data_IF_542188436292
#
_entry.id   IF_542188436292
#
_cell.length_a   1.000
_cell.length_b   1.000
_cell.length_c   1.000
_cell.angle_alpha   90.00
_cell.angle_beta   90.00
_cell.angle_gamma   90.00
#
_symmetry.space_group_name_H-M   'P 1'
#
loop_
_entity.id
_entity.type
_entity.pdbx_description
1 polymer ?
#
# COMPACT_ATOMS: atom_id res chain seq x y z
N UNK A 1 -15.29 -3.96 -10.61
CA UNK A 1 -15.55 -3.68 -9.02
C UNK A 1 -16.91 -3.56 -8.28
N UNK A 2 -16.35 -4.10 -7.22
CA UNK A 2 -17.69 -3.90 -6.27
C UNK A 2 -17.47 -2.86 -5.74
N UNK A 3 -18.62 -1.88 -5.72
CA UNK A 3 -18.61 -0.30 -5.47
C UNK A 3 -19.79 -0.54 -4.34
N UNK A 4 -19.47 -1.25 -3.34
CA UNK A 4 -20.61 -1.32 -2.36
C UNK A 4 -19.98 -0.34 -0.94
N UNK A 5 -20.61 -0.23 -0.44
CA UNK A 5 -19.78 0.46 1.07
C UNK A 5 -19.04 -0.28 1.60
N UNK A 6 -18.05 -0.66 2.16
CA UNK A 6 -17.38 -1.31 3.07
C UNK A 6 -15.75 -1.48 2.42
N UNK A 7 -15.07 -2.62 3.12
CA UNK A 7 -13.99 -3.16 2.99
C UNK A 7 -13.43 -3.36 1.67
N UNK A 8 -12.76 -3.05 0.58
CA UNK A 8 -12.14 -4.00 -0.60
C UNK A 8 -10.78 -4.42 -0.31
N UNK A 9 -10.66 -5.47 -0.86
CA UNK A 9 -9.41 -6.05 -0.84
C UNK A 9 -9.13 -5.86 -2.42
N UNK A 10 -7.69 -5.13 -2.84
CA UNK A 10 -7.41 -5.33 -4.22
C UNK A 10 -5.64 -5.96 -3.99
N UNK A 11 -5.50 -7.11 -4.98
CA UNK A 11 -4.15 -7.74 -5.11
C UNK A 11 -3.74 -7.53 -6.17
N UNK A 12 -2.48 -6.60 -6.47
CA UNK A 12 -2.10 -6.50 -7.96
C UNK A 12 -1.18 -7.70 -8.07
N UNK A 13 -0.90 -8.03 -9.21
CA UNK A 13 -0.38 -9.32 -9.72
C UNK A 13 0.94 -9.24 -10.50
N UNK A 14 1.79 -7.38 -10.25
CA UNK A 14 2.75 -7.40 -11.10
C UNK A 14 2.97 -6.46 -12.46
N UNK A 15 1.71 -7.12 -13.11
CA UNK A 15 1.08 -6.54 -14.61
C UNK A 15 0.49 -5.21 -14.76
N UNK A 16 1.22 -4.87 -15.88
CA UNK A 16 0.60 -3.27 -16.55
C UNK A 16 -0.76 -4.17 -17.14
N UNK A 17 -1.31 -2.88 -17.49
CA UNK A 17 -2.92 -2.50 -18.55
C UNK A 17 -2.95 -3.66 -19.11
N UNK A 18 -1.11 -3.74 -20.13
CA UNK A 18 -1.25 -4.67 -21.33
C UNK A 18 -1.08 -5.98 -20.93
N UNK A 19 -0.87 -6.16 -19.61
CA UNK A 19 -0.86 -7.43 -19.20
C UNK A 19 0.70 -7.88 -18.91
N UNK A 20 1.61 -6.88 -19.39
CA UNK A 20 2.94 -7.34 -19.29
C UNK A 20 3.63 -6.76 -17.69
N UNK A 21 4.56 -8.14 -17.39
CA UNK A 21 5.10 -8.13 -15.97
C UNK A 21 5.82 -6.87 -15.97
N UNK A 22 6.07 -6.26 -14.49
CA UNK A 22 6.33 -5.00 -14.46
C UNK A 22 7.93 -5.41 -13.62
N UNK A 23 8.94 -4.94 -13.86
CA UNK A 23 10.26 -5.43 -13.10
C UNK A 23 9.97 -4.67 -11.66
N UNK A 24 11.14 -5.66 -11.02
CA UNK A 24 11.13 -5.46 -9.36
C UNK A 24 11.12 -4.41 -8.94
N UNK A 25 10.80 -3.41 -8.33
CA UNK A 25 10.76 -2.30 -7.60
C UNK A 25 9.80 -2.18 -6.82
N UNK A 26 9.70 -0.49 -6.52
CA UNK A 26 8.79 0.04 -5.74
C UNK A 26 7.55 0.81 -6.48
N UNK A 27 6.51 0.36 -6.37
CA UNK A 27 5.60 1.01 -6.89
C UNK A 27 4.37 1.61 -6.08
N UNK A 28 3.62 2.80 -6.02
CA UNK A 28 2.68 3.33 -6.06
C UNK A 28 1.34 3.09 -6.33
N UNK A 29 0.62 2.88 -5.45
CA UNK A 29 -1.19 2.77 -5.15
C UNK A 29 -1.76 4.21 -4.94
N UNK A 30 -2.58 4.70 -5.89
CA UNK A 30 -3.57 5.30 -6.28
C UNK A 30 -5.13 4.88 -5.64
N UNK A 31 -5.76 5.19 -4.69
CA UNK A 31 -7.09 4.99 -5.17
C UNK A 31 -8.04 5.92 -4.70
N UNK A 32 -8.98 6.13 -5.18
CA UNK A 32 -10.05 7.07 -5.24
C UNK A 32 -11.31 6.75 -5.29
N UNK A 33 -11.90 7.22 -4.40
CA UNK A 33 -13.51 6.95 -4.56
C UNK A 33 -14.53 8.12 -5.14
N UNK A 34 -15.57 7.90 -6.06
CA UNK A 34 -16.11 9.03 -6.00
C UNK A 34 -17.82 8.60 -5.75
N UNK A 35 -18.52 9.85 -4.95
CA UNK A 35 -19.68 9.78 -5.21
C UNK A 35 -20.70 9.65 -6.11
N UNK A 36 -22.15 9.25 -5.77
CA UNK A 36 -23.25 9.58 -6.88
C UNK A 36 -22.92 10.88 -7.84
N UNK A 37 -22.68 11.82 -7.02
CA UNK A 37 -22.68 13.24 -7.34
C UNK A 37 -21.76 13.67 -7.89
N UNK A 38 -20.28 12.84 -7.85
CA UNK A 38 -19.24 12.97 -8.60
C UNK A 38 -18.33 13.50 -7.30
N UNK A 39 -18.42 13.67 -6.19
CA UNK A 39 -17.85 13.93 -4.79
C UNK A 39 -16.23 13.46 -4.73
N UNK A 40 -15.25 13.78 -4.82
CA UNK A 40 -14.34 12.59 -4.09
C UNK A 40 -14.33 12.65 -2.59
N UNK A 41 -14.70 11.49 -2.27
CA UNK A 41 -14.49 10.58 -0.94
C UNK A 41 -13.20 10.67 -0.34
N UNK A 42 -12.90 10.89 0.87
CA UNK A 42 -11.66 10.49 1.44
C UNK A 42 -12.08 8.79 1.46
N UNK A 43 -10.43 8.00 1.05
CA UNK A 43 -10.09 6.99 1.43
C UNK A 43 -9.56 6.29 2.36
N UNK A 44 -9.53 6.17 3.45
CA UNK A 44 -8.61 5.16 3.91
C UNK A 44 -8.07 3.87 3.70
N UNK A 45 -7.17 3.84 3.71
CA UNK A 45 -6.14 2.38 2.43
C UNK A 45 -5.66 1.79 3.47
N UNK A 46 -4.92 0.73 3.57
CA UNK A 46 -3.79 -0.01 4.13
C UNK A 46 -3.20 -1.09 3.28
N UNK A 47 -2.14 -0.84 3.09
CA UNK A 47 -0.85 -1.47 1.92
C UNK A 47 -0.52 -2.64 2.89
N UNK A 48 -0.12 -4.05 2.77
CA UNK A 48 0.65 -4.86 3.05
C UNK A 48 1.68 -5.44 2.46
N UNK A 49 2.45 -5.00 3.23
CA UNK A 49 3.92 -5.43 2.55
C UNK A 49 5.12 -6.60 3.49
N UNK A 50 5.74 -7.00 2.66
CA UNK A 50 6.88 -8.09 3.31
C UNK A 50 8.01 -6.95 4.00
N UNK A 51 8.17 -6.75 5.27
CA UNK A 51 9.37 -6.51 5.81
C UNK A 51 10.40 -6.91 5.06
N UNK A 52 11.82 -6.03 4.49
CA UNK A 52 12.72 -6.77 4.17
C UNK A 52 14.48 -6.54 5.07
N UNK A 53 13.54 -5.35 5.84
CA UNK A 53 14.78 -5.26 6.62
C UNK A 53 14.35 -4.00 8.19
N UNK A 54 14.91 -4.07 9.09
CA UNK A 54 14.63 -2.84 10.20
C UNK A 54 16.04 -1.96 10.25
N UNK A 55 15.82 -0.82 10.20
CA UNK A 55 16.42 0.45 10.40
C UNK A 55 16.36 1.37 11.72
N UNK A 56 17.12 1.86 12.60
CA UNK A 56 17.00 2.72 13.86
C UNK A 56 17.60 3.95 13.60
N UNK A 57 16.86 4.65 13.30
CA UNK A 57 17.66 6.48 12.89
C UNK A 57 17.33 7.34 14.21
N UNK A 58 17.78 8.09 15.32
CA UNK A 58 17.70 9.03 16.19
C UNK A 58 16.82 8.22 16.97
N UNK A 59 17.05 7.01 17.21
CA UNK A 59 16.03 6.11 18.56
C UNK A 59 15.04 5.79 17.84
N UNK A 60 14.28 6.19 16.78
CA UNK A 60 13.26 5.74 15.92
C UNK A 60 13.39 4.61 15.10
N UNK A 61 12.41 3.50 15.74
CA UNK A 61 12.61 2.19 14.26
C UNK A 61 11.94 2.68 13.39
N UNK A 62 12.30 2.72 11.83
CA UNK A 62 11.67 2.17 10.75
C UNK A 62 11.88 0.66 10.09
N UNK A 63 10.90 0.22 9.91
CA UNK A 63 10.72 -1.36 9.00
C UNK A 63 11.24 -0.65 7.22
N UNK A 64 11.83 -1.34 6.58
CA UNK A 64 12.09 -1.05 5.11
C UNK A 64 10.81 -2.23 4.69
N UNK A 65 10.34 -2.05 3.40
CA UNK A 65 9.49 -2.77 2.71
C UNK A 65 9.76 -2.38 1.34
N UNK A 66 10.80 -3.92 0.98
CA UNK A 66 11.53 -3.38 -0.61
C UNK A 66 13.18 -2.65 -0.21
N UNK A 67 13.61 -1.98 -1.65
CA UNK A 67 14.87 -2.00 -1.19
C UNK A 67 14.63 0.06 -0.39
N UNK A 68 13.55 0.47 -0.99
CA UNK A 68 13.75 2.44 -0.91
C UNK A 68 12.25 2.13 0.06
N UNK A 69 11.51 1.36 0.44
CA UNK A 69 10.28 2.17 1.43
C UNK A 69 10.29 2.05 2.92
N UNK A 70 10.36 2.87 3.14
CA UNK A 70 11.13 3.36 5.01
C UNK A 70 9.41 3.13 5.42
N UNK A 71 9.29 2.52 6.45
CA UNK A 71 7.79 2.81 7.04
C UNK A 71 7.95 2.60 8.43
N UNK A 72 8.24 3.79 9.19
CA UNK A 72 8.04 4.38 10.72
C UNK A 72 7.12 3.25 11.43
N UNK A 73 7.61 2.60 12.54
CA UNK A 73 6.71 1.52 13.45
C UNK A 73 5.50 1.88 14.13
N UNK A 74 5.48 3.32 14.14
CA UNK A 74 4.01 4.04 14.06
C UNK A 74 3.33 4.22 13.67
N UNK A 75 3.54 4.02 12.26
CA UNK A 75 2.40 3.71 11.45
C UNK A 75 2.07 1.68 10.83
N UNK A 76 3.14 1.26 11.34
CA UNK A 76 2.43 -0.25 11.15
C UNK A 76 1.13 -0.77 12.39
N UNK A 77 0.09 -0.81 11.26
CA UNK A 77 -0.96 -1.33 11.65
C UNK A 77 -1.06 -2.63 12.98
N UNK A 78 -0.36 -3.87 12.35
CA UNK A 78 -0.44 -4.78 12.47
C UNK A 78 0.99 -5.73 11.78
N UNK A 79 1.48 -6.61 12.42
CA UNK A 79 2.84 -7.72 12.11
C UNK A 79 2.28 -8.99 12.28
N UNK A 80 2.10 -9.82 10.80
CA UNK A 80 1.47 -11.10 11.14
C UNK A 80 3.34 -11.88 10.94
N UNK A 81 2.67 -13.29 11.53
CA UNK A 81 3.88 -14.35 10.79
C UNK A 81 3.55 -15.30 9.78
#
# INVERSE_FOLDING_TARGET
ADKTAGKHAFSWDGRDKNGVLQPDGDYTVVVTAQDRDGKILPVEYTVFGRVTGATTEDGKIALFMGQNIQVPIDQVKSVTQ
#
